data_IF_447014804947
#
_entry.id   IF_447014804947
#
_cell.length_a   1.000
_cell.length_b   1.000
_cell.length_c   1.000
_cell.angle_alpha   90.00
_cell.angle_beta   90.00
_cell.angle_gamma   90.00
#
_symmetry.space_group_name_H-M   'P 1'
#
loop_
_entity.id
_entity.type
_entity.pdbx_description
1 polymer ?
#
# COMPACT_ATOMS: atom_id res chain seq x y z
N UNK A 1 18.28 5.57 -0.55
CA UNK A 1 17.84 6.29 0.45
C UNK A 1 16.60 6.08 0.79
N UNK A 2 15.71 6.19 1.97
CA UNK A 2 14.51 5.41 2.71
C UNK A 2 13.63 6.29 1.61
N UNK A 3 11.99 5.81 0.86
CA UNK A 3 11.45 5.91 0.74
C UNK A 3 10.52 6.81 1.52
N UNK A 4 9.73 8.38 1.21
CA UNK A 4 8.94 9.00 2.01
C UNK A 4 7.55 8.44 2.20
N UNK A 5 7.06 8.37 3.37
CA UNK A 5 5.56 7.83 3.73
C UNK A 5 4.60 8.18 2.34
N UNK A 6 4.88 9.49 1.80
CA UNK A 6 4.30 10.33 1.09
C UNK A 6 4.48 9.60 -0.23
N UNK A 7 5.46 8.93 -0.40
CA UNK A 7 5.91 7.98 -1.66
C UNK A 7 5.44 6.55 -1.73
N UNK A 8 5.35 6.02 -0.94
CA UNK A 8 4.24 4.86 -0.23
C UNK A 8 3.19 5.51 -0.35
N UNK A 9 2.60 6.29 0.23
CA UNK A 9 0.86 6.57 0.06
C UNK A 9 0.77 6.59 -1.37
N UNK A 10 1.45 7.22 -2.22
CA UNK A 10 1.17 7.80 -3.33
C UNK A 10 1.08 6.07 -4.55
N UNK A 11 1.87 5.22 -4.20
CA UNK A 11 2.10 4.28 -4.73
C UNK A 11 0.78 3.16 -4.71
N UNK A 12 0.66 3.36 -3.20
CA UNK A 12 -0.89 2.27 -2.89
C UNK A 12 -2.40 3.00 -3.46
N UNK A 13 -2.18 4.61 -3.65
CA UNK A 13 -3.60 5.58 -4.24
C UNK A 13 -3.42 4.79 -5.79
N UNK A 14 -2.01 4.53 -6.58
CA UNK A 14 -2.01 4.79 -7.90
C UNK A 14 -2.13 3.04 -7.96
N UNK A 15 -2.11 2.09 -7.68
CA UNK A 15 -2.57 0.90 -7.32
C UNK A 15 -3.84 0.86 -6.90
N UNK A 16 -4.79 1.92 -6.51
CA UNK A 16 -6.23 1.20 -6.19
C UNK A 16 -6.90 1.57 -4.81
N UNK A 17 -6.20 1.34 -4.03
CA UNK A 17 -6.09 1.23 -2.49
C UNK A 17 -6.75 2.26 -2.25
N UNK A 18 -7.77 2.09 -1.37
CA UNK A 18 -8.60 2.94 -0.75
C UNK A 18 -7.68 3.22 0.88
N UNK A 19 -7.51 4.34 1.38
CA UNK A 19 -7.40 5.07 2.49
C UNK A 19 -8.31 5.38 3.43
N UNK A 20 -8.41 5.13 4.42
CA UNK A 20 -9.12 5.20 5.73
C UNK A 20 -8.19 5.76 7.20
N UNK A 21 -9.02 6.81 7.20
CA UNK A 21 -8.08 7.69 8.40
C UNK A 21 -8.13 6.31 10.16
N UNK A 22 -7.23 6.44 10.38
CA UNK A 22 -6.82 5.51 12.13
C UNK A 22 -6.21 6.67 13.08
N UNK A 23 -6.43 6.47 14.21
CA UNK A 23 -6.28 7.17 15.49
C UNK A 23 -4.65 7.66 15.46
N UNK A 24 -4.66 9.51 15.00
CA UNK A 24 -3.49 9.73 14.62
C UNK A 24 -3.03 9.88 13.55
N UNK A 25 -1.58 9.75 13.46
CA UNK A 25 -0.86 9.78 12.42
C UNK A 25 -1.33 8.86 11.26
N UNK A 26 -1.78 7.72 11.45
CA UNK A 26 -1.87 6.03 11.34
C UNK A 26 -3.06 6.41 10.12
N UNK A 27 -2.79 5.47 8.68
CA UNK A 27 -3.80 5.62 7.77
C UNK A 27 -4.25 4.10 7.66
N UNK A 28 -5.01 3.22 7.62
CA UNK A 28 -5.10 2.22 7.09
C UNK A 28 -5.53 1.97 5.71
N UNK A 29 -4.92 1.64 5.12
CA UNK A 29 -4.96 1.26 3.68
C UNK A 29 -5.20 -0.06 3.29
N UNK A 30 -6.25 -0.53 2.31
CA UNK A 30 -7.48 -1.72 1.95
C UNK A 30 -7.42 -1.49 0.18
N UNK A 31 -7.33 -2.59 -0.34
CA UNK A 31 -7.56 -3.30 -1.74
C UNK A 31 -8.94 -4.32 -1.83
N UNK A 32 -9.92 -3.78 -2.97
CA UNK A 32 -10.78 -5.09 -2.64
C UNK A 32 -10.76 -6.16 -2.93
N UNK A 33 -9.65 -6.13 -4.06
CA UNK A 33 -8.93 -7.39 -4.51
C UNK A 33 -8.14 -8.60 -3.44
N UNK A 34 -7.61 -7.29 -2.28
CA UNK A 34 -6.62 -8.10 -1.36
C UNK A 34 -7.45 -8.30 -0.08
N UNK A 35 -7.19 -9.26 0.91
CA UNK A 35 -7.67 -9.35 2.22
C UNK A 35 -6.83 -8.69 3.29
N UNK A 36 -5.58 -8.35 2.69
CA UNK A 36 -4.84 -7.73 3.84
C UNK A 36 -4.84 -5.92 3.89
N UNK A 37 -4.71 -5.80 4.49
CA UNK A 37 -5.02 -4.24 5.16
C UNK A 37 -3.57 -3.95 5.61
N UNK A 38 -3.00 -2.80 5.02
CA UNK A 38 -1.82 -2.19 5.14
C UNK A 38 -1.93 -1.14 6.08
N UNK A 39 -1.92 -1.08 7.17
CA UNK A 39 -1.30 0.36 8.68
C UNK A 39 0.13 1.13 8.21
N UNK A 40 0.06 2.63 7.92
CA UNK A 40 1.06 2.99 7.56
C UNK A 40 0.67 4.35 8.85
N UNK A 41 1.69 4.63 9.53
CA UNK A 41 2.32 4.86 10.93
C UNK A 41 3.56 5.92 10.39
N UNK A 42 2.64 7.44 10.36
CA UNK A 42 3.61 8.42 10.49
C UNK A 42 2.87 9.88 9.37
N UNK A 43 3.93 11.45 9.64
CA UNK A 43 3.35 11.92 8.43
C UNK A 43 4.08 12.25 7.23
N UNK A 44 3.58 12.73 6.12
CA UNK A 44 3.87 12.90 5.01
C UNK A 44 5.46 12.86 4.49
N UNK A 45 5.76 13.67 5.39
CA UNK A 45 7.38 14.41 5.11
C UNK A 45 8.38 12.61 6.34
N UNK A 46 7.95 12.07 7.13
CA UNK A 46 9.05 11.07 7.58
C UNK A 46 9.56 10.01 6.48
N UNK A 47 10.64 9.57 6.99
CA UNK A 47 11.10 7.92 6.09
C UNK A 47 10.17 6.93 6.35
N UNK A 48 9.73 6.28 5.82
CA UNK A 48 9.32 5.08 5.70
C UNK A 48 10.30 4.14 6.44
N UNK A 49 9.56 3.38 7.23
CA UNK A 49 10.68 1.99 7.86
C UNK A 49 10.64 1.10 7.02
N UNK A 50 11.47 0.09 7.06
CA UNK A 50 12.07 -0.32 5.83
C UNK A 50 10.80 -1.72 5.74
N UNK A 51 10.25 -2.15 6.74
CA UNK A 51 9.21 -2.86 6.93
C UNK A 51 8.01 -2.56 6.52
N UNK A 52 7.58 -1.32 6.09
CA UNK A 52 6.80 -0.65 5.31
C UNK A 52 6.73 -0.74 4.19
N UNK A 53 7.93 -0.67 3.66
CA UNK A 53 8.47 -0.61 2.50
C UNK A 53 8.43 -1.88 1.93
N UNK A 54 8.85 -3.11 2.40
CA UNK A 54 8.25 -4.22 1.95
C UNK A 54 6.56 -4.94 2.27
N UNK A 55 6.15 -3.91 3.32
CA UNK A 55 4.60 -4.71 3.09
C UNK A 55 3.85 -4.18 2.03
N UNK A 56 4.28 -2.48 1.45
CA UNK A 56 3.70 -2.21 0.29
C UNK A 56 3.98 -3.20 -0.89
N UNK A 57 5.69 -3.54 -0.97
CA UNK A 57 5.79 -3.81 -2.50
C UNK A 57 5.42 -5.32 -2.31
N UNK A 58 4.91 -6.05 -1.40
CA UNK A 58 4.38 -7.34 -1.21
C UNK A 58 3.23 -7.03 -1.68
N UNK A 59 2.21 -6.24 -0.74
CA UNK A 59 1.32 -6.18 -1.82
C UNK A 59 0.67 -5.46 -2.91
N UNK A 60 1.85 -4.75 -3.67
CA UNK A 60 1.44 -4.09 -5.04
C UNK A 60 1.86 -5.81 -5.67
N UNK A 61 3.18 -6.66 -5.58
CA UNK A 61 3.11 -7.37 -6.48
C UNK A 61 2.28 -8.78 -6.36
N UNK A 62 1.12 -9.17 -5.13
CA UNK A 62 0.13 -9.58 -4.80
C UNK A 62 -1.20 -8.94 -5.69
N UNK A 63 -1.26 -7.78 -6.03
CA UNK A 63 -1.91 -6.80 -6.65
C UNK A 63 -1.67 -7.71 -8.22
N UNK A 64 -0.38 -7.59 -8.76
CA UNK A 64 -0.39 -7.96 -9.88
C UNK A 64 -0.35 -8.99 -10.40
N UNK A 65 -0.27 -10.39 -9.63
CA UNK A 65 -0.76 -11.10 -10.11
C UNK A 65 -1.72 -11.50 -10.04
N UNK A 66 -3.09 -11.18 -9.42
CA UNK A 66 -4.16 -11.19 -9.07
C UNK A 66 -4.47 -10.83 -10.76
N UNK A 67 -4.02 -9.46 -11.06
CA UNK A 67 -4.60 -8.75 -12.26
C UNK A 67 -4.10 -9.58 -13.49
N UNK A 68 -2.97 -10.13 -13.46
CA UNK A 68 -1.99 -10.95 -14.62
C UNK A 68 -3.42 -12.57 -14.73
N UNK A 69 -3.43 -13.13 -13.60
CA UNK A 69 -4.42 -14.22 -13.20
C UNK A 69 -5.83 -13.81 -14.21
N UNK A 70 -6.37 -12.62 -13.85
CA UNK A 70 -7.55 -11.90 -14.62
C UNK A 70 -7.30 -11.82 -15.76
N UNK A 71 -6.31 -11.45 -16.17
CA UNK A 71 -6.18 -11.39 -17.71
C UNK A 71 -5.50 -12.30 -18.46
N UNK A 72 -5.64 -13.42 -18.02
CA UNK A 72 -5.37 -15.04 -18.26
C UNK A 72 -6.58 -15.82 -18.39
N UNK A 73 -7.73 -15.30 -17.71
CA UNK A 73 -8.58 -16.17 -17.64
C UNK A 73 -9.94 -15.50 -18.59
N UNK A 74 -9.50 -14.28 -19.27
CA UNK A 74 -11.10 -14.03 -20.38
C UNK A 74 -10.25 -14.26 -21.67
#
# INVERSE_FOLDING_TARGET
MPKKIRELKSLLLQAGFTNKPAKGSHSKWMHPQLPKAIIIAGKDGNDAKPYLEKQVNEALEELNKIKEDEEIEE
#
